data_IF_518336128847
#
_entry.id   IF_518336128847
#
_cell.length_a   1.000
_cell.length_b   1.000
_cell.length_c   1.000
_cell.angle_alpha   90.00
_cell.angle_beta   90.00
_cell.angle_gamma   90.00
#
_symmetry.space_group_name_H-M   'P 1'
#
loop_
_entity.id
_entity.type
_entity.pdbx_description
1 polymer ?
#
# COMPACT_ATOMS: atom_id res chain seq x y z
N UNK A 1 -2.60 44.61 -66.50
CA UNK A 1 -1.59 44.13 -66.14
C UNK A 1 -1.81 42.76 -65.15
N UNK A 2 -1.47 41.86 -65.02
CA UNK A 2 -1.06 40.78 -65.94
C UNK A 2 -1.39 39.59 -65.81
N UNK A 3 -2.43 38.56 -65.78
CA UNK A 3 -2.57 37.21 -65.40
C UNK A 3 -1.57 35.85 -66.64
N UNK A 4 -0.96 35.50 -65.94
CA UNK A 4 -0.11 34.73 -67.36
C UNK A 4 -0.34 33.41 -66.55
N UNK A 5 -0.77 31.84 -67.43
CA UNK A 5 -1.06 30.85 -66.85
C UNK A 5 0.29 29.78 -67.08
N UNK A 6 0.01 28.85 -65.81
CA UNK A 6 1.04 28.03 -66.08
C UNK A 6 0.21 26.45 -66.67
N UNK A 7 0.39 26.23 -67.83
CA UNK A 7 -0.02 24.85 -68.86
C UNK A 7 0.88 23.94 -68.67
N UNK A 8 0.51 22.75 -68.18
CA UNK A 8 1.10 21.81 -68.28
C UNK A 8 0.31 20.80 -69.16
N UNK A 9 0.28 20.72 -70.46
CA UNK A 9 -0.19 19.47 -71.27
C UNK A 9 0.81 18.28 -71.75
N UNK A 10 0.56 17.00 -71.48
CA UNK A 10 0.62 15.28 -71.80
C UNK A 10 0.00 15.11 -71.50
N UNK A 11 -1.39 14.40 -71.90
CA UNK A 11 -1.47 13.56 -72.82
C UNK A 11 -0.53 12.63 -72.93
N UNK A 12 -0.56 11.70 -72.93
CA UNK A 12 -2.04 10.45 -73.48
C UNK A 12 -2.48 9.24 -72.66
N UNK A 13 -3.74 8.49 -72.99
CA UNK A 13 -4.85 8.56 -73.63
C UNK A 13 -5.74 6.92 -73.56
N UNK A 14 -7.05 7.37 -73.13
CA UNK A 14 -7.82 6.22 -73.56
C UNK A 14 -7.51 4.93 -72.83
N UNK A 15 -8.62 3.85 -72.52
CA UNK A 15 -10.07 3.86 -72.41
C UNK A 15 -10.66 2.87 -70.67
N UNK A 16 -12.13 3.39 -70.96
CA UNK A 16 -12.95 2.71 -70.28
C UNK A 16 -12.94 2.01 -68.89
N UNK A 17 -13.62 2.26 -67.83
CA UNK A 17 -15.36 1.64 -67.94
C UNK A 17 -14.95 0.22 -68.57
N UNK A 18 -15.85 -0.46 -66.91
CA UNK A 18 -16.78 -0.06 -66.63
C UNK A 18 -16.89 -0.77 -64.81
N UNK A 19 -18.18 0.28 -64.37
CA UNK A 19 -18.55 -0.63 -62.95
C UNK A 19 -19.24 -1.75 -63.19
N UNK A 20 -19.43 -3.01 -61.55
CA UNK A 20 -20.89 -2.65 -61.11
C UNK A 20 -20.46 -3.39 -60.26
N UNK A 21 -21.70 -3.37 -59.20
CA UNK A 21 -21.93 -3.80 -58.05
C UNK A 21 -23.47 -4.97 -58.40
N UNK A 22 -23.61 -5.83 -57.36
CA UNK A 22 -22.65 -6.63 -56.31
C UNK A 22 -23.54 -7.76 -56.39
N UNK A 23 -22.95 -8.89 -55.74
CA UNK A 23 -23.95 -10.00 -54.60
C UNK A 23 -23.14 -10.84 -53.75
N UNK A 24 -24.10 -10.28 -52.34
CA UNK A 24 -23.63 -10.63 -51.08
C UNK A 24 -24.55 -11.60 -50.79
N UNK A 25 -25.13 -12.56 -51.62
CA UNK A 25 -25.70 -14.04 -51.05
C UNK A 25 -25.37 -14.76 -51.79
N UNK A 26 -23.83 -14.78 -52.72
CA UNK A 26 -23.51 -16.34 -52.96
C UNK A 26 -23.31 -17.76 -51.86
N UNK A 27 -24.56 -18.44 -51.63
CA UNK A 27 -24.07 -19.58 -50.78
C UNK A 27 -24.07 -20.96 -52.12
N UNK A 28 -22.74 -21.52 -51.68
CA UNK A 28 -22.14 -22.33 -52.62
C UNK A 28 -21.95 -23.69 -51.55
N UNK A 29 -22.55 -24.89 -51.12
CA UNK A 29 -22.41 -25.86 -50.29
C UNK A 29 -21.19 -26.59 -51.36
N UNK A 30 -20.41 -27.22 -50.37
CA UNK A 30 -19.78 -28.21 -50.39
C UNK A 30 -19.41 -28.75 -49.07
N UNK A 31 -19.47 -30.45 -48.62
CA UNK A 31 -18.94 -30.80 -47.55
C UNK A 31 -18.03 -31.46 -46.71
N UNK A 32 -17.95 -31.33 -45.54
CA UNK A 32 -16.66 -32.10 -44.87
C UNK A 32 -15.39 -32.84 -45.20
N UNK A 33 -14.27 -32.22 -44.47
CA UNK A 33 -13.62 -33.17 -44.08
C UNK A 33 -12.11 -31.72 -43.13
N UNK A 34 -11.97 -31.58 -42.45
CA UNK A 34 -11.27 -32.74 -41.10
C UNK A 34 -11.70 -32.11 -39.60
N UNK A 35 -11.74 -33.06 -38.83
CA UNK A 35 -11.58 -33.08 -37.37
C UNK A 35 -10.56 -32.64 -36.49
N UNK A 36 -10.61 -31.33 -36.14
CA UNK A 36 -9.58 -30.66 -35.06
C UNK A 36 -10.48 -30.09 -34.34
N UNK A 37 -11.51 -30.09 -34.31
CA UNK A 37 -12.30 -29.45 -32.83
C UNK A 37 -13.51 -29.98 -31.79
N UNK A 38 -12.74 -30.31 -30.64
CA UNK A 38 -13.23 -30.63 -29.22
C UNK A 38 -14.70 -31.02 -29.33
N UNK A 39 -14.93 -32.46 -28.79
CA UNK A 39 -16.03 -32.45 -27.55
C UNK A 39 -15.27 -33.74 -27.30
N UNK A 40 -15.02 -34.15 -26.17
CA UNK A 40 -16.51 -34.16 -24.86
C UNK A 40 -16.99 -35.11 -24.58
N UNK A 41 -17.45 -35.69 -23.20
CA UNK A 41 -17.94 -36.89 -23.01
C UNK A 41 -17.41 -38.21 -23.47
N UNK A 42 -16.53 -39.27 -22.85
CA UNK A 42 -16.10 -40.48 -22.21
C UNK A 42 -16.72 -40.80 -20.85
N UNK A 43 -18.16 -41.65 -20.97
CA UNK A 43 -18.79 -41.90 -19.76
C UNK A 43 -19.34 -43.45 -20.55
N UNK A 44 -18.79 -44.24 -19.16
CA UNK A 44 -19.35 -45.95 -19.43
C UNK A 44 -18.44 -46.72 -20.30
N UNK A 45 -17.86 -47.71 -19.73
CA UNK A 45 -18.20 -48.75 -19.48
C UNK A 45 -18.32 -49.91 -20.86
N UNK A 46 -17.29 -50.90 -21.15
CA UNK A 46 -16.05 -52.02 -20.25
C UNK A 46 -14.70 -52.24 -21.15
N UNK A 47 -14.10 -53.31 -20.91
CA UNK A 47 -14.24 -53.97 -20.45
C UNK A 47 -12.61 -54.77 -19.75
N UNK A 48 -12.67 -55.95 -19.56
CA UNK A 48 -11.49 -56.51 -19.20
C UNK A 48 -10.19 -56.71 -19.88
N UNK A 49 -9.21 -57.64 -19.50
CA UNK A 49 -8.48 -58.02 -18.24
C UNK A 49 -7.02 -58.11 -18.39
N UNK A 50 -6.36 -57.96 -17.13
CA UNK A 50 -5.10 -58.66 -16.82
C UNK A 50 -3.74 -57.95 -17.42
N UNK A 51 -2.46 -57.58 -16.22
CA UNK A 51 -2.71 -57.04 -14.95
C UNK A 51 -1.31 -56.03 -14.69
N UNK A 52 -1.42 -55.37 -13.69
CA UNK A 52 0.19 -54.87 -12.29
C UNK A 52 1.33 -54.68 -13.30
N UNK A 53 1.87 -53.41 -12.82
CA UNK A 53 1.65 -52.77 -11.89
C UNK A 53 2.47 -51.82 -11.48
N UNK A 54 1.64 -50.03 -11.26
CA UNK A 54 3.02 -49.01 -11.28
C UNK A 54 2.02 -48.15 -9.85
N UNK A 55 2.71 -48.31 -9.09
CA UNK A 55 2.52 -46.94 -8.05
C UNK A 55 1.64 -45.83 -8.06
N UNK A 56 0.69 -45.51 -7.53
CA UNK A 56 -0.33 -44.46 -6.75
C UNK A 56 0.67 -43.30 -7.42
N UNK A 57 0.96 -42.52 -7.89
CA UNK A 57 1.43 -41.15 -8.12
C UNK A 57 0.76 -40.02 -7.13
N UNK A 58 0.56 -39.93 -6.29
CA UNK A 58 -0.52 -38.90 -5.17
C UNK A 58 1.13 -38.11 -4.61
N UNK A 59 1.41 -36.87 -5.82
CA UNK A 59 1.81 -35.87 -5.55
C UNK A 59 0.82 -34.53 -6.43
N UNK A 60 -0.13 -34.54 -5.66
CA UNK A 60 -0.86 -33.13 -5.63
C UNK A 60 0.68 -32.31 -5.12
N UNK A 61 1.56 -31.49 -5.60
CA UNK A 61 2.23 -30.77 -5.32
C UNK A 61 1.35 -29.46 -4.94
N UNK A 62 0.81 -29.31 -3.60
CA UNK A 62 0.58 -28.20 -2.74
C UNK A 62 1.12 -27.45 -2.74
N UNK A 63 1.95 -26.90 -3.57
CA UNK A 63 2.98 -25.42 -3.66
C UNK A 63 1.87 -24.34 -3.32
N UNK A 64 2.07 -24.28 -1.85
CA UNK A 64 1.44 -23.12 -1.02
C UNK A 64 2.28 -21.94 -1.70
N UNK A 65 1.75 -21.21 -3.01
CA UNK A 65 2.22 -20.14 -3.74
C UNK A 65 2.64 -19.10 -2.49
N UNK A 66 3.94 -18.55 -1.94
CA UNK A 66 4.49 -18.07 -0.75
C UNK A 66 3.82 -16.27 -1.41
N UNK A 67 2.75 -16.29 -1.09
CA UNK A 67 1.77 -14.45 -1.57
C UNK A 67 2.90 -13.71 -1.86
N UNK A 68 3.23 -13.58 -3.03
CA UNK A 68 3.85 -12.75 -3.21
C UNK A 68 3.51 -10.97 -3.01
N UNK A 69 3.39 -10.77 -1.83
CA UNK A 69 2.63 -9.68 -1.40
C UNK A 69 3.88 -8.37 -2.08
N UNK A 70 3.56 -7.46 -3.14
CA UNK A 70 4.39 -6.88 -3.69
C UNK A 70 4.29 -5.63 -2.70
N UNK A 71 5.62 -5.42 -2.31
CA UNK A 71 5.88 -4.22 -1.25
C UNK A 71 5.19 -3.12 -2.02
N UNK A 72 4.13 -2.33 -1.21
CA UNK A 72 3.66 -1.17 -1.38
C UNK A 72 5.16 0.14 -0.99
N UNK A 73 5.02 0.93 -1.52
CA UNK A 73 6.49 1.91 -1.32
C UNK A 73 5.23 3.15 -0.66
N UNK A 74 4.14 3.18 -1.49
CA UNK A 74 3.61 4.52 -1.91
C UNK A 74 2.19 4.50 -2.05
N UNK A 75 1.11 5.56 -1.55
CA UNK A 75 -0.47 5.89 -1.92
C UNK A 75 -0.52 6.75 -2.92
N UNK A 76 0.16 7.00 -3.25
CA UNK A 76 0.21 8.11 -4.48
C UNK A 76 -1.65 8.37 -5.54
N UNK A 77 -1.55 6.82 -5.82
CA UNK A 77 -3.08 6.83 -6.54
C UNK A 77 -4.16 7.01 -5.93
N UNK A 78 -4.35 6.66 -4.55
CA UNK A 78 -5.37 7.39 -3.56
C UNK A 78 -5.32 8.56 -2.96
N UNK A 79 -4.21 9.25 -3.08
CA UNK A 79 -4.31 10.61 -2.38
C UNK A 79 -4.60 11.23 -4.29
N UNK A 80 -4.17 10.73 -5.00
CA UNK A 80 -4.61 11.51 -6.38
C UNK A 80 -6.08 11.66 -6.44
N UNK A 81 -6.80 10.19 -6.30
CA UNK A 81 -8.23 10.34 -6.15
C UNK A 81 -9.15 11.29 -5.23
N UNK A 82 -8.39 10.84 -4.02
CA UNK A 82 -9.13 11.68 -3.16
C UNK A 82 -8.78 13.47 -3.04
N UNK A 83 -7.49 13.90 -3.82
CA UNK A 83 -7.59 15.46 -4.40
C UNK A 83 -8.39 15.52 -5.98
N UNK A 84 -9.42 14.77 -6.54
CA UNK A 84 -10.24 14.89 -7.55
C UNK A 84 -9.20 15.05 -8.80
N UNK A 85 -7.87 14.76 -8.55
CA UNK A 85 -7.11 15.23 -9.92
C UNK A 85 -6.51 14.09 -10.85
N UNK A 86 -7.11 14.45 -12.23
CA UNK A 86 -7.32 12.97 -12.83
C UNK A 86 -5.85 12.81 -13.65
N UNK A 87 -5.65 11.55 -14.07
CA UNK A 87 -4.06 11.47 -14.41
C UNK A 87 -3.34 12.46 -15.48
N UNK A 88 -4.57 12.76 -16.51
CA UNK A 88 -4.25 13.62 -17.69
C UNK A 88 -3.68 14.83 -17.13
N UNK A 89 -4.29 15.69 -15.85
CA UNK A 89 -3.99 16.99 -15.37
C UNK A 89 -2.46 16.20 -14.81
N UNK A 90 -2.38 15.25 -13.99
CA UNK A 90 -1.00 15.49 -13.46
C UNK A 90 0.22 15.31 -14.81
N UNK A 91 -0.04 14.79 -15.45
CA UNK A 91 0.61 14.24 -17.32
C UNK A 91 1.16 15.88 -17.17
N UNK A 92 -0.04 16.79 -17.64
CA UNK A 92 0.02 17.76 -18.68
C UNK A 92 0.97 18.81 -16.94
N UNK A 93 1.22 18.74 -15.84
CA UNK A 93 1.67 19.77 -14.99
C UNK A 93 2.84 19.39 -14.79
N UNK A 94 3.20 17.55 -14.90
CA UNK A 94 4.45 17.29 -14.74
C UNK A 94 4.84 17.43 -15.77
N UNK A 95 4.70 17.41 -16.87
CA UNK A 95 5.20 17.81 -18.44
C UNK A 95 5.98 16.46 -18.74
N UNK A 96 5.27 15.38 -18.82
CA UNK A 96 5.95 14.08 -18.88
C UNK A 96 4.40 13.04 -19.39
N UNK A 97 5.15 12.06 -20.44
CA UNK A 97 3.68 11.15 -20.91
C UNK A 97 3.27 10.34 -20.00
N UNK A 98 1.81 10.20 -20.71
CA UNK A 98 0.88 9.52 -19.73
C UNK A 98 1.63 8.20 -19.38
N UNK A 99 1.91 7.15 -20.58
CA UNK A 99 2.85 5.86 -20.06
C UNK A 99 3.56 5.88 -18.92
N UNK A 100 4.19 6.97 -18.19
CA UNK A 100 5.61 7.71 -17.69
C UNK A 100 4.63 7.11 -16.17
N UNK A 101 3.44 8.79 -15.97
CA UNK A 101 2.63 8.33 -15.29
C UNK A 101 2.23 7.41 -14.48
N UNK A 102 1.65 7.22 -15.38
CA UNK A 102 0.67 5.29 -15.15
C UNK A 102 1.36 4.28 -14.59
N UNK A 103 2.74 4.65 -15.13
CA UNK A 103 3.56 3.31 -14.43
C UNK A 103 4.34 3.66 -12.80
N UNK A 104 4.54 5.16 -13.12
CA UNK A 104 4.57 5.87 -11.32
C UNK A 104 3.49 5.97 -10.41
N UNK A 105 2.10 5.50 -11.02
CA UNK A 105 1.07 5.53 -9.60
C UNK A 105 1.07 4.35 -9.16
N UNK A 106 2.17 3.41 -9.95
CA UNK A 106 1.36 2.21 -9.40
C UNK A 106 2.06 2.03 -8.11
N UNK A 107 1.43 2.23 -6.95
CA UNK A 107 2.26 1.71 -5.56
C UNK A 107 3.10 0.72 -5.38
N UNK A 108 3.52 -0.22 -6.03
CA UNK A 108 4.80 -1.29 -6.03
C UNK A 108 5.78 -0.63 -7.40
N UNK A 109 5.46 0.70 -7.32
CA UNK A 109 7.04 0.94 -8.22
C UNK A 109 8.09 2.00 -7.68
N UNK A 110 9.16 1.70 -7.92
CA UNK A 110 9.94 2.50 -7.09
C UNK A 110 10.09 3.82 -7.78
N UNK A 111 9.81 4.93 -7.10
CA UNK A 111 10.22 6.50 -7.40
C UNK A 111 10.97 6.65 -7.06
N UNK A 112 12.07 7.67 -7.52
CA UNK A 112 13.17 8.47 -7.46
C UNK A 112 12.57 9.58 -6.45
N UNK A 113 12.98 10.03 -5.17
CA UNK A 113 12.68 11.16 -4.24
C UNK A 113 12.57 12.36 -5.03
N UNK A 114 13.16 12.64 -6.09
CA UNK A 114 13.03 13.53 -7.31
C UNK A 114 11.42 13.83 -7.71
N UNK A 115 10.77 12.87 -7.81
CA UNK A 115 9.93 12.91 -8.73
C UNK A 115 8.92 12.72 -8.03
N UNK A 116 8.92 11.99 -6.70
CA UNK A 116 7.92 11.92 -4.99
C UNK A 116 7.57 13.58 -4.87
N UNK A 117 8.60 14.73 -4.59
CA UNK A 117 8.42 15.55 -4.58
C UNK A 117 7.92 16.48 -5.93
N UNK A 118 8.32 16.25 -7.28
CA UNK A 118 7.07 16.90 -8.19
C UNK A 118 5.53 16.08 -8.23
N UNK A 119 5.13 14.98 -7.97
CA UNK A 119 4.22 14.64 -7.29
C UNK A 119 3.37 15.25 -6.24
N UNK A 120 4.54 15.91 -5.48
CA UNK A 120 3.94 16.53 -4.07
C UNK A 120 3.42 17.63 -4.71
N UNK A 121 4.19 18.79 -5.38
CA UNK A 121 3.70 20.00 -5.50
C UNK A 121 2.51 20.14 -7.17
N UNK A 122 2.52 18.82 -7.34
CA UNK A 122 1.10 19.19 -8.62
C UNK A 122 -0.23 18.22 -7.73
N UNK A 123 -0.01 17.86 -6.43
CA UNK A 123 -1.48 17.26 -5.86
C UNK A 123 -1.71 18.17 -4.54
N UNK A 124 -0.45 19.37 -4.24
CA UNK A 124 -0.57 19.98 -3.18
C UNK A 124 -0.46 19.22 -2.00
N UNK A 125 0.33 18.15 -1.61
CA UNK A 125 0.13 17.37 -0.50
C UNK A 125 1.50 17.59 0.14
N UNK A 126 1.61 17.27 2.02
CA UNK A 126 3.06 17.52 2.52
C UNK A 126 3.65 15.75 1.70
N UNK A 127 4.44 15.43 1.50
CA UNK A 127 5.23 13.89 1.17
C UNK A 127 4.83 12.77 1.96
N UNK A 128 5.20 13.38 3.36
CA UNK A 128 4.16 11.85 4.28
C UNK A 128 3.46 11.21 3.96
N UNK A 129 2.19 12.18 3.19
CA UNK A 129 0.76 11.66 3.02
C UNK A 129 0.90 10.82 1.55
N UNK A 130 1.84 10.81 0.49
CA UNK A 130 2.45 10.36 -1.18
C UNK A 130 2.49 8.36 -0.12
N UNK A 131 3.67 8.67 0.53
CA UNK A 131 4.31 7.58 1.14
C UNK A 131 3.43 6.43 1.90
N UNK A 132 3.82 4.69 1.70
CA UNK A 132 3.08 4.46 2.45
C UNK A 132 3.70 4.49 4.20
N UNK A 133 2.02 4.66 4.86
CA UNK A 133 2.03 4.24 6.42
C UNK A 133 2.97 2.94 6.57
N UNK A 134 4.32 3.09 6.63
CA UNK A 134 5.26 2.03 7.61
C UNK A 134 4.48 1.42 8.59
N UNK A 135 3.99 -0.35 8.18
CA UNK A 135 2.97 -0.64 9.70
C UNK A 135 4.10 -1.09 10.65
N UNK A 136 5.43 -0.17 10.79
CA UNK A 136 5.77 0.41 12.31
C UNK A 136 7.00 1.33 11.93
N UNK A 137 5.74 2.60 12.26
CA UNK A 137 5.87 4.11 12.83
C UNK A 137 6.43 4.05 13.95
N UNK A 138 7.24 2.72 14.90
CA UNK A 138 8.12 3.02 15.52
C UNK A 138 9.11 1.89 15.45
N UNK A 139 9.69 1.79 14.17
CA UNK A 139 11.00 1.65 13.85
C UNK A 139 11.82 0.62 15.27
N UNK A 140 11.87 -0.76 14.76
CA UNK A 140 11.75 -1.97 16.09
C UNK A 140 12.86 -1.16 16.85
N UNK A 141 13.92 -0.41 17.18
CA UNK A 141 15.03 -0.11 17.80
C UNK A 141 14.72 1.33 18.63
N UNK A 142 13.76 1.99 18.19
CA UNK A 142 13.00 3.08 19.11
C UNK A 142 11.58 2.69 19.80
N UNK A 143 11.18 1.50 19.43
CA UNK A 143 9.96 0.71 19.95
C UNK A 143 10.46 -0.38 21.20
N UNK A 144 11.77 -0.67 21.13
CA UNK A 144 12.47 -1.11 21.98
C UNK A 144 13.13 -0.50 22.87
N UNK A 145 13.73 0.46 22.79
CA UNK A 145 14.51 1.79 23.68
C UNK A 145 13.03 2.57 24.27
N UNK A 146 11.59 2.46 23.63
CA UNK A 146 10.74 2.86 24.65
C UNK A 146 10.47 2.06 25.56
N UNK A 147 10.22 0.55 25.27
CA UNK A 147 9.81 -0.07 26.13
C UNK A 147 10.92 -0.24 27.37
N UNK A 148 12.45 -0.17 27.24
CA UNK A 148 13.74 -0.09 28.23
C UNK A 148 13.06 1.59 28.53
N UNK A 149 13.01 2.09 28.09
CA UNK A 149 13.21 3.25 29.42
C UNK A 149 11.79 3.26 30.31
N UNK A 150 10.31 2.54 29.69
CA UNK A 150 9.24 2.29 30.65
C UNK A 150 9.68 1.38 32.01
N UNK A 151 10.06 0.42 31.09
CA UNK A 151 10.90 -0.63 31.98
C UNK A 151 11.87 -0.11 33.71
N UNK A 152 12.98 0.19 32.72
CA UNK A 152 13.62 1.75 33.49
C UNK A 152 13.12 2.76 34.72
N UNK A 153 11.98 3.24 34.05
CA UNK A 153 10.74 4.59 34.91
C UNK A 153 10.09 3.11 35.79
N UNK A 154 9.83 2.15 35.75
CA UNK A 154 8.85 1.61 36.78
C UNK A 154 9.50 0.68 37.87
N UNK A 155 10.86 0.47 37.38
CA UNK A 155 12.01 0.11 38.25
C UNK A 155 12.56 0.55 39.33
N UNK A 156 12.75 2.11 38.90
CA UNK A 156 13.24 3.06 39.77
C UNK A 156 12.02 3.34 40.80
N UNK A 157 10.63 3.73 40.38
CA UNK A 157 9.66 4.05 41.32
C UNK A 157 9.78 2.55 42.12
N UNK A 158 9.55 1.49 41.76
CA UNK A 158 9.60 0.45 42.66
C UNK A 158 10.96 0.41 43.89
N UNK A 159 11.65 0.74 43.41
CA UNK A 159 12.80 1.43 44.45
C UNK A 159 12.30 2.42 44.87
N UNK A 160 12.10 3.51 44.82
CA UNK A 160 11.41 4.48 45.73
C UNK A 160 10.56 3.87 46.69
N UNK A 161 9.56 2.78 46.38
CA UNK A 161 8.25 2.45 47.10
C UNK A 161 8.77 1.43 47.88
N UNK A 162 9.56 0.31 47.76
CA UNK A 162 10.60 -0.75 48.88
C UNK A 162 11.85 -0.08 49.53
N UNK A 163 11.24 -0.14 50.77
CA UNK A 163 11.61 -0.02 51.83
C UNK A 163 13.37 -0.69 52.02
N UNK A 164 14.13 -0.86 53.49
CA UNK A 164 15.50 -1.29 53.25
C UNK A 164 15.01 -3.11 53.70
N UNK A 165 15.43 -4.26 52.72
CA UNK A 165 14.84 -5.32 52.85
C UNK A 165 15.93 -6.03 51.57
N UNK A 166 14.88 -7.66 51.47
CA UNK A 166 15.30 -8.15 50.05
C UNK A 166 15.09 -7.55 48.70
N UNK A 167 13.44 -6.60 48.92
CA UNK A 167 13.28 -6.24 47.51
C UNK A 167 13.79 -5.32 47.23
N UNK A 168 14.41 -4.87 47.58
CA UNK A 168 15.70 -3.71 47.35
C UNK A 168 16.51 -4.10 46.51
N UNK A 169 17.26 -5.69 47.07
CA UNK A 169 18.32 -5.64 46.39
C UNK A 169 18.01 -6.37 45.09
N UNK A 170 16.68 -6.69 45.01
CA UNK A 170 16.16 -7.63 43.88
C UNK A 170 15.54 -6.16 42.77
N UNK A 171 15.41 -5.38 43.21
CA UNK A 171 15.21 -4.12 42.35
C UNK A 171 16.34 -3.83 41.79
N UNK A 172 17.56 -3.55 42.50
CA UNK A 172 18.48 -3.18 42.28
C UNK A 172 19.28 -4.13 41.23
N UNK A 173 19.18 -4.85 41.28
CA UNK A 173 19.80 -5.79 40.64
C UNK A 173 18.93 -5.98 38.82
N UNK A 174 17.73 -5.58 39.33
CA UNK A 174 17.04 -5.54 37.45
C UNK A 174 17.49 -4.19 37.19
N UNK A 175 17.76 -3.07 38.13
CA UNK A 175 17.99 -2.31 37.45
C UNK A 175 19.56 -2.21 36.52
N UNK A 176 20.46 -2.61 37.18
CA UNK A 176 21.66 -3.23 37.07
C UNK A 176 21.78 -3.80 35.34
N UNK A 177 21.18 -4.80 35.83
CA UNK A 177 20.32 -5.47 33.91
C UNK A 177 19.91 -4.92 32.43
N UNK A 178 19.01 -3.64 33.49
CA UNK A 178 18.51 -3.32 32.15
C UNK A 178 19.69 -1.87 31.73
N UNK A 179 20.66 -1.41 32.84
CA UNK A 179 21.52 -0.31 32.42
C UNK A 179 22.89 -1.33 31.42
N UNK A 180 23.05 -2.21 31.72
CA UNK A 180 23.79 -3.76 30.99
C UNK A 180 23.56 -3.45 29.79
N UNK A 181 22.04 -4.02 29.74
CA UNK A 181 21.45 -3.51 28.42
C UNK A 181 21.54 -2.46 27.35
N UNK A 182 21.28 -1.46 28.09
CA UNK A 182 20.90 0.04 27.52
C UNK A 182 21.38 1.09 29.09
N UNK A 183 23.10 1.32 29.02
CA UNK A 183 23.86 2.35 29.68
C UNK A 183 22.94 3.78 29.47
N UNK A 184 22.55 4.08 28.17
CA UNK A 184 21.53 5.61 28.41
C UNK A 184 20.60 5.45 29.39
N UNK A 185 20.25 4.85 30.24
CA UNK A 185 18.81 4.83 30.92
C UNK A 185 19.75 5.58 32.82
N UNK A 186 20.79 5.56 32.56
CA UNK A 186 21.31 5.84 34.26
C UNK A 186 20.16 7.15 34.90
N UNK A 187 20.39 7.97 34.28
CA UNK A 187 19.81 9.45 34.20
C UNK A 187 18.13 10.10 34.23
N UNK A 188 17.41 8.33 34.18
CA UNK A 188 15.99 8.01 34.17
C UNK A 188 15.15 8.15 35.27
N UNK A 189 14.59 9.15 35.48
CA UNK A 189 13.92 9.77 36.64
C UNK A 189 12.33 8.77 36.94
N UNK A 190 12.43 8.12 37.85
CA UNK A 190 10.81 7.49 38.32
C UNK A 190 9.70 8.17 37.75
N UNK A 191 8.71 6.62 37.64
CA UNK A 191 7.45 7.31 36.74
C UNK A 191 6.99 8.16 38.41
N UNK A 192 6.26 9.44 37.68
CA UNK A 192 5.29 9.87 39.46
C UNK A 192 4.54 9.32 40.02
N UNK A 193 4.60 8.56 41.02
CA UNK A 193 3.67 8.26 41.21
C UNK A 193 2.22 7.72 41.25
N UNK A 194 1.66 9.29 41.80
CA UNK A 194 0.39 9.86 41.28
C UNK A 194 0.53 11.35 40.86
N UNK A 195 0.02 11.84 39.98
CA UNK A 195 0.19 13.09 39.19
C UNK A 195 -0.19 14.31 39.76
N UNK A 196 0.63 15.34 40.37
CA UNK A 196 0.65 16.58 41.15
C UNK A 196 0.38 16.42 42.66
N UNK A 197 1.14 15.69 43.46
CA UNK A 197 0.64 16.64 44.88
C UNK A 197 0.03 17.61 45.01
N UNK A 198 -1.04 17.81 44.98
CA UNK A 198 -1.80 18.82 45.38
C UNK A 198 -1.60 19.60 46.89
N UNK A 199 -0.91 20.43 46.74
CA UNK A 199 -0.86 20.94 48.56
C UNK A 199 -2.38 21.09 48.66
N UNK A 200 -2.64 21.00 50.13
CA UNK A 200 -3.41 20.99 50.89
C UNK A 200 -4.69 22.27 50.15
N UNK A 201 -4.71 23.32 50.06
CA UNK A 201 -5.12 24.79 49.48
C UNK A 201 -5.43 24.49 48.35
N UNK A 202 -5.00 23.41 47.17
CA UNK A 202 -4.90 23.50 45.60
C UNK A 202 -6.34 23.22 45.63
N UNK A 203 -7.41 23.84 45.46
CA UNK A 203 -8.50 23.00 45.00
C UNK A 203 -8.34 23.07 43.56
N UNK A 204 -9.27 22.64 42.78
CA UNK A 204 -8.80 21.70 41.67
C UNK A 204 -10.18 22.37 41.09
N UNK A 205 -10.50 22.63 39.46
CA UNK A 205 -11.10 22.93 38.76
C UNK A 205 -12.54 23.29 38.91
N UNK A 206 -13.30 21.75 39.63
CA UNK A 206 -14.59 22.17 39.94
C UNK A 206 -14.58 23.21 40.51
N UNK A 207 -14.21 23.02 42.06
CA UNK A 207 -14.14 23.99 43.10
C UNK A 207 -13.37 25.46 42.66
N UNK A 208 -12.74 25.85 41.52
CA UNK A 208 -12.31 27.22 41.27
C UNK A 208 -13.88 27.43 40.60
N UNK A 209 -14.46 26.44 40.05
CA UNK A 209 -15.75 26.93 38.78
C UNK A 209 -16.93 26.47 39.39
N UNK A 210 -17.36 26.93 40.45
CA UNK A 210 -18.47 26.43 41.49
C UNK A 210 -19.96 27.21 39.96
N UNK A 211 -20.59 26.52 39.48
CA UNK A 211 -22.13 26.75 39.14
C UNK A 211 -22.47 27.15 40.51
N UNK A 212 -23.57 28.44 40.34
CA UNK A 212 -24.57 29.21 41.26
C UNK A 212 -25.79 27.88 40.88
N UNK A 213 -26.35 27.13 41.89
CA UNK A 213 -27.78 26.31 42.08
C UNK A 213 -28.52 27.11 41.97
N UNK A 214 -28.81 27.71 41.47
CA UNK A 214 -30.05 28.89 40.64
C UNK A 214 -30.09 28.36 38.93
N UNK A 215 -29.40 27.82 38.99
CA UNK A 215 -29.26 26.97 37.34
C UNK A 215 -30.04 25.49 37.48
N UNK A 216 -29.72 24.86 38.63
CA UNK A 216 -30.69 23.40 38.63
C UNK A 216 -32.10 23.77 38.82
N UNK A 217 -32.58 25.13 38.56
CA UNK A 217 -34.52 25.35 39.13
C UNK A 217 -35.02 24.14 39.57
N UNK A 218 -35.99 24.60 40.37
CA UNK A 218 -36.77 23.70 41.67
C UNK A 218 -38.33 23.51 40.62
#
# INVERSE_FOLDING_TARGET
MATVPYRLESQEDFDNQDSVYQDPLALVDSPYSDAARAEADSKCIAVEDIPQAEVPRQRSRNTKTKNSYQKQFHKISEVRQRQGVTLRNVARRLGIEMAVVRKQEQANSDLRVSDLLRWQKVLDVPLAELLEDGEDQLSGPVLVRSRMVKLMKTAAAIREQVGIGAGSELVTQLISQILEMMPELEDITPWHTVGQRRTLDDVGRAARNTMPDDLFGR
#
